data_IF_887367388581
#
_entry.id   IF_887367388581
#
_cell.length_a   1.000
_cell.length_b   1.000
_cell.length_c   1.000
_cell.angle_alpha   90.00
_cell.angle_beta   90.00
_cell.angle_gamma   90.00
#
_symmetry.space_group_name_H-M   'P 1'
#
loop_
_entity.id
_entity.type
_entity.pdbx_description
1 polymer ?
#
# COMPACT_ATOMS: atom_id res chain seq x y z
N UNK A 1 -6.54 11.23 60.73
CA UNK A 1 -5.11 11.29 61.34
C UNK A 1 -4.31 10.59 60.54
N UNK A 2 -3.18 11.25 60.18
CA UNK A 2 -1.79 10.72 59.88
C UNK A 2 -2.16 10.78 58.19
N UNK A 3 -1.93 11.56 57.16
CA UNK A 3 -0.48 12.93 57.13
C UNK A 3 0.70 12.04 57.14
N UNK A 4 1.56 12.25 55.58
CA UNK A 4 3.04 11.88 55.09
C UNK A 4 2.69 12.50 54.14
N UNK A 5 3.32 13.87 53.88
CA UNK A 5 4.17 15.03 53.27
C UNK A 5 5.29 14.50 52.45
N UNK A 6 5.29 15.19 51.28
CA UNK A 6 5.63 15.37 50.21
C UNK A 6 7.62 14.94 50.36
N UNK A 7 8.09 14.95 49.48
CA UNK A 7 9.53 15.38 49.11
C UNK A 7 9.71 16.41 47.57
N UNK A 8 9.97 16.94 47.46
CA UNK A 8 10.23 17.79 46.13
C UNK A 8 11.71 17.84 46.62
N UNK A 9 12.32 17.04 44.91
CA UNK A 9 13.76 17.62 44.87
C UNK A 9 14.33 16.64 43.41
N UNK A 10 14.57 17.18 42.31
CA UNK A 10 15.25 18.16 41.48
C UNK A 10 14.99 18.37 40.32
N UNK A 11 15.09 19.66 39.91
CA UNK A 11 15.35 20.31 38.44
C UNK A 11 17.00 19.79 37.89
N UNK A 12 16.26 18.87 36.79
CA UNK A 12 17.45 18.85 35.92
C UNK A 12 17.28 19.32 34.66
N UNK A 13 18.06 20.53 34.41
CA UNK A 13 17.83 21.07 32.48
C UNK A 13 18.86 20.17 31.94
N UNK A 14 17.79 19.35 31.02
CA UNK A 14 18.90 19.67 29.84
C UNK A 14 17.88 20.52 28.48
N UNK A 15 18.38 21.52 28.05
CA UNK A 15 18.41 22.04 26.79
C UNK A 15 18.75 20.99 25.90
N UNK A 16 17.99 20.25 24.64
CA UNK A 16 18.28 19.37 24.40
C UNK A 16 17.74 19.95 22.60
N UNK A 17 18.94 20.31 21.93
CA UNK A 17 18.83 21.15 20.35
C UNK A 17 17.78 20.01 19.81
N UNK A 18 16.15 21.28 19.49
CA UNK A 18 15.45 21.41 18.01
C UNK A 18 16.26 21.36 16.83
N UNK A 19 16.87 20.00 16.27
CA UNK A 19 17.71 20.33 14.61
C UNK A 19 15.69 20.05 14.16
N UNK A 20 15.64 21.15 13.57
CA UNK A 20 14.18 21.50 12.26
C UNK A 20 15.21 20.42 11.60
N UNK A 21 14.69 19.60 11.09
CA UNK A 21 14.68 18.99 9.58
C UNK A 21 14.16 19.78 8.33
N UNK A 22 14.67 20.26 7.86
CA UNK A 22 13.55 20.95 7.32
C UNK A 22 14.62 20.72 5.14
N UNK A 23 13.43 20.47 4.15
CA UNK A 23 12.89 20.62 3.23
C UNK A 23 13.83 19.34 2.52
N UNK A 24 13.31 18.52 1.67
CA UNK A 24 13.63 17.45 0.89
C UNK A 24 13.85 19.13 -0.46
N UNK A 25 14.74 18.99 -0.25
CA UNK A 25 14.71 19.95 -1.39
C UNK A 25 15.21 19.42 -2.85
N UNK A 26 14.61 19.78 -4.13
CA UNK A 26 15.15 19.27 -5.64
C UNK A 26 16.40 19.37 -5.65
N UNK A 27 17.00 18.50 -5.47
CA UNK A 27 18.45 18.49 -5.77
C UNK A 27 18.82 18.36 -7.28
N UNK A 28 19.27 19.30 -8.05
CA UNK A 28 19.43 19.50 -9.87
C UNK A 28 20.34 17.89 -9.85
N UNK A 29 19.96 17.11 -10.59
CA UNK A 29 20.11 16.20 -11.37
C UNK A 29 21.80 16.96 -12.32
N UNK A 30 23.15 16.50 -11.31
CA UNK A 30 23.93 16.98 -11.62
C UNK A 30 24.79 14.91 -12.42
N UNK A 31 24.76 15.69 -13.85
CA UNK A 31 25.31 13.73 -14.01
C UNK A 31 26.64 13.81 -14.08
N UNK A 32 26.97 12.93 -13.02
CA UNK A 32 28.41 11.97 -12.60
C UNK A 32 28.54 10.42 -13.22
N UNK A 33 29.39 9.99 -14.24
CA UNK A 33 29.55 9.02 -14.86
C UNK A 33 30.09 8.00 -13.11
N UNK A 34 29.76 7.18 -13.30
CA UNK A 34 30.24 6.64 -11.80
C UNK A 34 30.74 5.29 -12.38
N UNK A 35 32.49 4.89 -12.13
CA UNK A 35 32.82 4.07 -11.48
C UNK A 35 31.98 3.29 -10.31
N UNK A 36 31.99 1.47 -11.19
CA UNK A 36 31.48 0.37 -10.64
C UNK A 36 31.01 0.27 -9.28
N UNK A 37 30.15 0.97 -8.54
CA UNK A 37 29.47 1.28 -7.06
C UNK A 37 28.28 0.22 -7.20
N UNK A 38 27.56 -0.42 -6.43
CA UNK A 38 26.36 -1.18 -6.62
C UNK A 38 25.27 -0.24 -6.67
N UNK A 39 23.85 0.13 -7.74
CA UNK A 39 23.43 0.69 -7.47
C UNK A 39 22.28 1.36 -6.73
N UNK A 40 22.45 2.55 -6.27
CA UNK A 40 21.77 3.02 -4.98
C UNK A 40 20.10 3.25 -5.27
N UNK A 41 19.85 2.89 -3.67
CA UNK A 41 18.34 3.06 -4.02
C UNK A 41 18.10 4.79 -4.71
N UNK A 42 17.14 4.54 -5.29
CA UNK A 42 16.10 5.79 -6.18
C UNK A 42 14.82 5.80 -5.37
N UNK A 43 14.28 6.78 -4.84
CA UNK A 43 13.25 6.87 -4.20
C UNK A 43 12.94 8.63 -4.24
N UNK A 44 11.85 9.15 -4.85
CA UNK A 44 11.14 10.13 -5.24
C UNK A 44 9.39 10.16 -4.33
N UNK A 45 8.75 11.24 -4.36
CA UNK A 45 7.58 11.53 -3.90
C UNK A 45 7.22 12.30 -5.12
N UNK A 46 5.93 11.55 -6.24
CA UNK A 46 5.19 12.63 -7.63
C UNK A 46 3.97 13.20 -7.19
N UNK A 47 3.88 14.24 -7.72
CA UNK A 47 2.42 14.14 -7.79
C UNK A 47 1.86 13.87 -8.46
N UNK A 48 0.49 13.24 -8.62
CA UNK A 48 -0.10 12.64 -9.86
C UNK A 48 -1.64 12.86 -9.79
N UNK A 49 -1.80 12.81 -10.87
CA UNK A 49 -3.65 13.63 -11.15
C UNK A 49 -4.43 12.68 -11.28
N UNK A 50 -4.00 11.25 -11.35
CA UNK A 50 -4.77 10.07 -11.08
C UNK A 50 -4.63 9.16 -9.88
N UNK A 51 -4.22 10.29 -8.94
CA UNK A 51 -3.92 9.71 -7.42
C UNK A 51 -5.47 9.18 -7.09
N UNK A 52 -5.73 8.38 -6.06
CA UNK A 52 -6.74 8.34 -5.21
C UNK A 52 -7.71 9.36 -4.71
N UNK A 53 -6.80 10.66 -4.21
CA UNK A 53 -7.13 12.20 -3.82
C UNK A 53 -6.50 13.19 -4.43
N UNK A 54 -7.38 14.21 -4.78
CA UNK A 54 -8.47 14.66 -4.07
C UNK A 54 -9.78 14.08 -5.18
N UNK A 55 -10.93 13.88 -4.70
CA UNK A 55 -12.03 13.13 -5.44
C UNK A 55 -13.05 13.81 -4.92
N UNK A 56 -14.14 14.48 -6.25
CA UNK A 56 -15.24 14.94 -6.05
C UNK A 56 -16.18 14.24 -6.56
N UNK A 57 -16.14 12.62 -7.08
CA UNK A 57 -17.11 12.26 -7.09
C UNK A 57 -17.97 11.37 -6.64
N UNK A 58 -19.19 10.18 -6.55
CA UNK A 58 -20.07 9.68 -5.62
C UNK A 58 -19.41 8.37 -4.99
N UNK A 59 -19.77 8.21 -4.48
CA UNK A 59 -19.64 6.53 -3.60
C UNK A 59 -20.30 5.48 -4.53
N UNK A 60 -20.11 4.50 -4.62
CA UNK A 60 -20.44 3.47 -5.38
C UNK A 60 -21.27 2.43 -4.85
N UNK A 61 -21.46 2.66 -3.28
CA UNK A 61 -22.34 2.14 -2.80
C UNK A 61 -24.06 2.78 -2.44
N UNK A 62 -24.21 3.97 -3.19
CA UNK A 62 -25.38 4.47 -2.79
C UNK A 62 -25.34 5.82 -3.58
N UNK A 63 -24.68 5.96 -3.84
CA UNK A 63 -24.49 7.04 -5.39
C UNK A 63 -24.17 8.11 -4.97
N UNK A 64 -24.41 8.51 -3.46
CA UNK A 64 -24.45 9.54 -2.91
C UNK A 64 -22.69 11.03 -3.06
N UNK A 65 -22.49 11.97 -3.25
CA UNK A 65 -21.19 12.61 -3.19
C UNK A 65 -20.52 12.35 -2.12
N UNK A 66 -19.15 11.83 -2.51
CA UNK A 66 -18.14 12.18 -1.82
C UNK A 66 -17.97 12.39 -0.48
N UNK A 67 -17.72 13.97 -0.43
CA UNK A 67 -17.82 15.30 -0.16
C UNK A 67 -18.72 15.80 0.75
N UNK A 68 -19.74 15.01 1.35
CA UNK A 68 -21.31 15.17 2.14
C UNK A 68 -20.89 16.08 3.29
N UNK A 69 -20.13 17.07 3.55
CA UNK A 69 -19.98 18.06 4.47
C UNK A 69 -19.45 19.06 3.81
N UNK A 70 -20.35 20.31 4.25
CA UNK A 70 -20.16 21.45 4.02
C UNK A 70 -19.72 22.17 5.32
N UNK A 71 -18.02 22.11 5.67
CA UNK A 71 -18.27 23.02 6.80
C UNK A 71 -17.92 24.33 6.59
N UNK A 72 -17.52 24.92 7.80
CA UNK A 72 -17.87 26.20 8.29
C UNK A 72 -16.52 27.29 6.84
N UNK A 73 -16.69 28.25 6.00
CA UNK A 73 -16.27 28.91 4.97
C UNK A 73 -16.08 28.20 3.97
N UNK A 74 -16.78 26.83 3.92
CA UNK A 74 -17.25 26.57 2.46
C UNK A 74 -16.21 25.15 2.01
N UNK A 75 -15.81 24.98 3.47
CA UNK A 75 -14.64 23.68 3.59
C UNK A 75 -15.46 22.20 2.97
N UNK A 76 -14.86 21.93 2.26
CA UNK A 76 -15.27 20.64 2.48
C UNK A 76 -15.53 19.69 2.83
N UNK A 77 -15.91 18.52 3.14
CA UNK A 77 -15.71 17.55 4.11
C UNK A 77 -16.30 16.03 3.94
N UNK A 78 -15.90 14.87 4.32
CA UNK A 78 -16.40 13.52 3.62
C UNK A 78 -16.78 12.71 5.39
N UNK A 79 -17.48 12.33 5.63
CA UNK A 79 -18.41 11.49 6.71
C UNK A 79 -17.60 10.15 6.80
N UNK A 80 -16.98 9.69 7.62
CA UNK A 80 -16.26 8.85 7.31
C UNK A 80 -16.89 7.32 7.92
N UNK A 81 -17.79 5.99 7.21
CA UNK A 81 -18.56 5.55 7.75
C UNK A 81 -17.95 4.73 8.81
N UNK A 82 -16.48 4.64 9.66
CA UNK A 82 -15.90 4.44 10.51
C UNK A 82 -16.50 5.24 11.97
N UNK A 83 -17.00 6.51 11.46
CA UNK A 83 -17.12 7.72 12.41
C UNK A 83 -16.21 9.25 12.31
N UNK A 84 -16.36 10.12 12.19
CA UNK A 84 -16.17 11.30 12.19
C UNK A 84 -15.43 11.69 11.01
N UNK A 85 -15.91 13.25 10.93
CA UNK A 85 -15.66 14.14 9.98
C UNK A 85 -14.31 14.53 9.21
N UNK A 86 -13.65 14.35 8.38
CA UNK A 86 -12.43 14.38 7.57
C UNK A 86 -12.87 15.68 6.43
N UNK A 87 -11.93 16.89 6.89
CA UNK A 87 -12.07 18.10 5.86
C UNK A 87 -10.83 17.56 4.70
N UNK A 88 -11.12 18.00 3.77
CA UNK A 88 -10.30 17.72 2.34
C UNK A 88 -9.25 18.12 2.43
N UNK A 89 -9.02 19.90 2.54
CA UNK A 89 -7.66 20.65 2.88
C UNK A 89 -6.67 19.86 3.65
N UNK A 90 -6.74 18.90 4.45
CA UNK A 90 -6.25 17.90 5.61
C UNK A 90 -6.27 17.05 5.37
N UNK A 91 -7.29 16.35 4.56
CA UNK A 91 -7.10 14.75 4.43
C UNK A 91 -7.16 14.17 3.53
N UNK A 92 -7.65 15.05 2.41
CA UNK A 92 -8.12 14.47 0.85
C UNK A 92 -7.41 15.12 -0.39
N UNK A 93 -6.87 16.22 0.33
CA UNK A 93 -5.59 17.03 -0.87
C UNK A 93 -4.38 16.06 -1.26
N UNK A 94 -4.13 15.04 -0.47
CA UNK A 94 -2.71 15.00 -0.60
C UNK A 94 -2.72 13.66 -1.70
N UNK A 95 -2.23 13.94 -2.79
CA UNK A 95 -2.27 13.75 -4.42
C UNK A 95 -0.62 13.18 -4.45
N UNK A 96 0.34 12.71 -4.15
CA UNK A 96 1.45 11.97 -3.82
C UNK A 96 1.72 10.91 -3.66
N UNK A 97 2.68 10.44 -4.31
CA UNK A 97 3.12 8.79 -4.56
C UNK A 97 4.50 8.48 -4.52
N UNK A 98 4.66 7.65 -3.49
CA UNK A 98 5.90 7.31 -3.41
C UNK A 98 6.26 6.29 -4.85
N UNK A 99 7.52 6.68 -5.51
CA UNK A 99 8.06 5.95 -6.39
C UNK A 99 9.54 5.45 -6.21
N UNK A 100 9.99 3.80 -6.41
CA UNK A 100 11.13 3.92 -5.99
C UNK A 100 11.64 2.66 -6.75
N UNK A 101 12.92 2.56 -6.91
CA UNK A 101 13.65 1.64 -7.56
C UNK A 101 14.85 1.38 -6.33
N UNK A 102 14.96 0.25 -5.84
CA UNK A 102 15.92 -0.46 -5.56
C UNK A 102 17.12 -0.78 -5.49
N UNK A 103 17.86 -0.63 -4.92
CA UNK A 103 19.99 -1.18 -5.03
C UNK A 103 19.30 -2.86 -5.67
N UNK A 104 20.13 -2.59 -6.79
CA UNK A 104 20.29 -3.81 -7.89
C UNK A 104 19.03 -3.87 -8.47
N UNK A 105 17.74 -2.97 -8.49
CA UNK A 105 16.53 -3.09 -9.81
C UNK A 105 17.15 -3.14 -11.09
N UNK A 106 16.83 -4.16 -12.11
CA UNK A 106 17.43 -4.11 -13.33
C UNK A 106 15.98 -4.28 -14.27
N UNK A 107 16.16 -3.39 -15.01
CA UNK A 107 14.54 -3.36 -15.85
C UNK A 107 14.89 -3.94 -17.30
N UNK A 108 16.15 -4.81 -17.00
CA UNK A 108 16.62 -5.98 -18.76
C UNK A 108 16.33 -7.35 -18.16
N UNK A 109 15.93 -7.56 -17.08
CA UNK A 109 15.59 -8.87 -16.23
C UNK A 109 14.28 -8.67 -16.19
N UNK A 110 13.83 -9.89 -15.63
CA UNK A 110 12.02 -10.29 -15.28
C UNK A 110 11.83 -9.30 -14.51
N UNK A 111 11.01 -8.35 -14.19
CA UNK A 111 10.80 -7.65 -13.11
C UNK A 111 9.37 -7.31 -12.80
N UNK A 112 8.92 -6.70 -11.66
CA UNK A 112 7.40 -6.57 -11.31
C UNK A 112 7.32 -5.14 -10.72
N UNK A 113 6.21 -4.67 -10.60
CA UNK A 113 5.87 -3.32 -9.45
C UNK A 113 5.05 -4.04 -8.50
N UNK A 114 5.78 -3.65 -7.84
CA UNK A 114 5.22 -3.43 -6.07
C UNK A 114 4.39 -2.36 -5.79
N UNK A 115 3.05 -2.63 -5.80
CA UNK A 115 1.87 -1.52 -5.10
C UNK A 115 1.27 -1.83 -4.28
N UNK A 116 1.98 -0.96 -3.15
CA UNK A 116 1.52 -1.16 -1.89
C UNK A 116 0.31 0.39 -1.36
N UNK A 117 -0.87 -0.26 -0.65
CA UNK A 117 -1.81 0.77 -0.11
C UNK A 117 -1.86 0.30 1.12
N UNK A 118 -1.72 1.81 1.70
CA UNK A 118 -1.63 1.62 3.59
C UNK A 118 -2.59 1.64 3.99
N UNK A 119 -3.01 1.22 5.34
CA UNK A 119 -4.05 1.59 6.16
C UNK A 119 -4.50 2.30 6.62
N UNK A 120 -5.58 2.95 7.62
CA UNK A 120 -5.88 4.12 8.10
C UNK A 120 -5.04 4.82 9.20
N UNK A 121 -5.06 6.30 9.21
CA UNK A 121 -4.13 7.12 10.36
C UNK A 121 -2.97 6.89 9.50
N UNK A 122 -2.75 7.34 8.66
CA UNK A 122 -1.45 6.65 8.09
C UNK A 122 -0.92 7.85 7.31
N UNK A 123 0.62 8.23 6.87
CA UNK A 123 0.96 9.05 6.03
C UNK A 123 1.86 8.24 5.24
N UNK A 124 2.65 8.70 4.23
CA UNK A 124 3.38 8.12 3.08
C UNK A 124 4.48 8.17 4.38
N UNK A 125 5.12 9.09 4.62
CA UNK A 125 6.71 9.47 5.37
C UNK A 125 6.58 8.44 6.91
N UNK A 126 5.69 9.02 7.81
CA UNK A 126 5.69 8.22 9.12
C UNK A 126 5.13 7.06 8.73
N UNK A 127 4.24 6.47 8.50
CA UNK A 127 4.10 4.97 8.42
C UNK A 127 4.17 4.08 7.60
N UNK A 128 4.78 4.31 6.12
CA UNK A 128 4.56 3.27 5.26
C UNK A 128 6.70 3.50 4.49
N UNK A 129 6.85 4.10 4.85
CA UNK A 129 8.48 4.52 4.78
C UNK A 129 9.05 4.12 6.38
N UNK A 130 8.68 5.15 7.46
CA UNK A 130 9.55 4.76 8.89
C UNK A 130 9.25 3.53 9.98
N UNK A 131 7.91 4.17 9.68
CA UNK A 131 7.15 2.70 10.89
C UNK A 131 7.36 1.21 10.19
N UNK A 132 6.19 1.37 9.08
CA UNK A 132 6.61 -0.39 8.40
C UNK A 132 7.17 -0.43 7.52
N UNK A 133 8.47 0.03 6.86
CA UNK A 133 9.52 0.31 6.90
C UNK A 133 9.35 -0.74 4.93
N UNK A 134 8.38 -0.12 4.45
CA UNK A 134 8.09 -0.56 3.16
C UNK A 134 8.82 -0.62 2.11
N UNK A 135 9.50 0.71 1.76
CA UNK A 135 10.97 0.43 1.42
C UNK A 135 11.74 -0.64 1.48
N UNK A 136 12.14 -0.50 2.46
CA UNK A 136 13.58 -1.60 2.89
C UNK A 136 12.64 -2.83 2.91
N UNK A 137 11.14 -2.96 3.37
CA UNK A 137 10.91 -4.57 2.82
C UNK A 137 11.49 -5.19 1.75
N UNK A 138 10.46 -3.91 0.14
CA UNK A 138 11.05 -3.86 -0.87
C UNK A 138 12.21 -4.36 -1.18
N UNK A 139 13.23 -3.32 -0.49
CA UNK A 139 14.57 -3.37 -1.10
C UNK A 139 15.44 -4.98 -0.49
N UNK A 140 14.91 -5.24 0.57
CA UNK A 140 15.76 -6.28 1.19
C UNK A 140 14.95 -7.64 0.40
N UNK A 141 13.58 -7.79 -0.26
CA UNK A 141 13.76 -8.91 -0.78
C UNK A 141 14.52 -9.35 -2.11
N UNK A 142 14.25 -10.89 -2.32
CA UNK A 142 14.93 -11.10 -3.69
C UNK A 142 14.03 -11.01 -4.78
N UNK A 143 13.02 -10.07 -4.46
CA UNK A 143 12.11 -9.82 -5.95
C UNK A 143 12.77 -8.65 -6.79
N UNK A 144 13.13 -8.52 -7.98
CA UNK A 144 13.86 -7.42 -8.93
C UNK A 144 12.35 -6.81 -8.91
N UNK A 145 11.57 -5.62 -7.97
CA UNK A 145 10.54 -4.91 -7.87
C UNK A 145 10.59 -3.86 -7.91
N UNK A 146 9.95 -2.43 -8.76
CA UNK A 146 10.06 -1.45 -8.21
C UNK A 146 8.83 -1.57 -7.41
N UNK A 147 8.98 -0.14 -6.40
CA UNK A 147 7.97 0.37 -5.29
C UNK A 147 6.89 1.23 -5.99
N UNK A 148 5.63 1.39 -5.85
CA UNK A 148 4.76 2.65 -5.96
C UNK A 148 3.76 2.51 -4.86
N UNK A 149 3.60 3.68 -3.95
CA UNK A 149 2.41 3.76 -3.14
C UNK A 149 1.82 4.88 -2.92
N UNK A 150 0.52 5.10 -3.00
CA UNK A 150 0.00 6.22 -3.20
C UNK A 150 -0.26 6.78 -1.88
N UNK A 151 -0.66 8.06 -1.67
CA UNK A 151 -1.33 8.30 0.08
C UNK A 151 -2.66 8.57 -0.39
N UNK A 152 -3.30 7.74 0.29
CA UNK A 152 -4.93 7.59 0.56
C UNK A 152 -5.02 8.56 1.96
N UNK A 153 -6.48 8.29 2.38
CA UNK A 153 -6.84 9.74 3.90
C UNK A 153 -5.78 9.56 4.21
N UNK A 154 -5.32 10.91 4.35
CA UNK A 154 -4.37 11.52 5.70
C UNK A 154 -4.82 11.39 6.96
N UNK A 155 -4.09 10.42 7.88
CA UNK A 155 -4.25 10.86 9.11
C UNK A 155 -6.14 10.75 9.67
N UNK A 156 -6.58 9.44 9.01
CA UNK A 156 -8.50 9.48 8.89
C UNK A 156 -8.17 8.06 9.26
N UNK A 157 -9.56 7.66 9.99
CA UNK A 157 -10.05 6.54 10.38
C UNK A 157 -11.13 6.36 9.00
N UNK A 158 -10.36 6.16 7.71
CA UNK A 158 -11.34 6.07 6.23
C UNK A 158 -10.76 4.94 5.54
N UNK A 159 -10.88 4.07 5.31
CA UNK A 159 -10.60 3.51 4.12
C UNK A 159 -11.22 3.53 2.68
N UNK A 160 -11.83 4.57 2.31
CA UNK A 160 -12.35 5.19 0.46
C UNK A 160 -11.10 5.32 -0.03
N UNK A 161 -11.68 4.60 -0.80
CA UNK A 161 -10.31 4.42 -2.08
C UNK A 161 -10.43 5.69 -3.19
N UNK A 162 -11.77 6.63 -2.91
CA UNK A 162 -11.06 7.53 -4.12
C UNK A 162 -11.28 7.21 -5.37
N UNK A 163 -10.59 8.19 -5.92
CA UNK A 163 -10.71 7.95 -7.74
C UNK A 163 -10.98 6.06 -8.38
N UNK A 164 -10.11 5.53 -7.41
CA UNK A 164 -10.04 4.22 -7.76
C UNK A 164 -11.48 3.53 -7.62
N UNK A 165 -12.27 3.69 -6.96
CA UNK A 165 -13.69 3.64 -7.34
C UNK A 165 -14.39 3.90 -8.92
N UNK A 166 -13.41 4.73 -9.46
CA UNK A 166 -13.56 5.23 -11.43
C UNK A 166 -13.75 3.87 -11.91
N UNK A 167 -14.20 3.04 -12.75
CA UNK A 167 -13.91 2.56 -14.08
C UNK A 167 -12.17 2.81 -14.54
N UNK A 168 -11.70 2.22 -14.70
CA UNK A 168 -10.35 2.22 -15.25
C UNK A 168 -9.15 2.79 -14.77
N UNK A 169 -9.37 4.00 -13.67
CA UNK A 169 -8.42 4.90 -13.02
C UNK A 169 -7.62 4.26 -12.64
N UNK A 170 -7.33 3.04 -11.75
CA UNK A 170 -5.99 2.09 -11.64
C UNK A 170 -5.43 2.30 -12.41
N UNK A 171 -5.51 1.77 -13.38
CA UNK A 171 -4.89 1.57 -14.83
C UNK A 171 -4.22 2.90 -15.22
N UNK A 172 -5.33 4.72 -15.25
CA UNK A 172 -4.69 5.91 -15.27
C UNK A 172 -3.59 6.10 -14.48
N UNK A 173 -3.89 5.45 -13.58
CA UNK A 173 -2.80 5.61 -12.20
C UNK A 173 -1.34 5.16 -12.28
N UNK A 174 -1.51 3.96 -12.86
CA UNK A 174 -0.67 2.87 -13.47
C UNK A 174 0.35 3.29 -14.84
N UNK A 175 0.01 4.20 -15.37
CA UNK A 175 0.20 4.93 -16.12
C UNK A 175 0.96 5.89 -15.93
N UNK A 176 1.17 6.76 -14.66
CA UNK A 176 1.49 7.74 -14.41
C UNK A 176 2.65 7.45 -13.74
N UNK A 177 2.63 6.36 -13.19
CA UNK A 177 3.26 5.34 -12.26
C UNK A 177 4.47 4.93 -13.19
N UNK A 178 4.22 4.66 -14.56
CA UNK A 178 5.65 4.17 -15.10
C UNK A 178 6.07 5.31 -16.04
N UNK A 179 5.32 6.66 -15.84
CA UNK A 179 5.94 7.29 -16.05
C UNK A 179 6.98 7.82 -15.15
N UNK A 180 6.46 8.13 -13.56
CA UNK A 180 7.61 8.06 -12.70
C UNK A 180 8.80 7.42 -12.27
N UNK A 181 8.57 5.93 -12.68
CA UNK A 181 9.76 5.35 -12.35
C UNK A 181 10.89 5.03 -13.62
N UNK A 182 9.98 5.76 -15.21
CA UNK A 182 11.23 6.30 -15.60
C UNK A 182 12.17 7.29 -15.23
N UNK A 183 11.68 8.52 -14.94
CA UNK A 183 12.42 9.15 -14.58
C UNK A 183 13.06 9.11 -13.34
N UNK A 184 13.03 8.09 -12.50
CA UNK A 184 13.82 7.56 -11.53
C UNK A 184 15.22 6.55 -12.52
N UNK A 185 14.47 5.81 -13.29
CA UNK A 185 15.33 5.23 -13.96
C UNK A 185 16.15 5.80 -14.54
N UNK A 186 16.40 7.33 -15.36
CA UNK A 186 16.93 8.05 -15.72
C UNK A 186 16.86 8.31 -17.48
N UNK A 187 15.75 7.39 -17.93
CA UNK A 187 15.47 7.18 -19.48
C UNK A 187 13.56 7.43 -19.42
N UNK A 188 13.64 8.49 -20.49
CA UNK A 188 11.91 8.69 -20.87
C UNK A 188 11.85 7.74 -21.70
N UNK A 189 12.18 6.78 -22.34
CA UNK A 189 11.86 5.98 -23.11
C UNK A 189 12.02 4.26 -22.36
N UNK A 190 12.33 4.17 -21.34
CA UNK A 190 11.64 3.01 -19.81
C UNK A 190 10.33 3.35 -19.93
N UNK A 191 9.40 4.27 -19.75
CA UNK A 191 7.90 4.44 -19.63
C UNK A 191 7.22 3.15 -20.27
N UNK A 192 7.64 2.73 -21.78
CA UNK A 192 6.82 1.12 -22.02
C UNK A 192 6.98 0.30 -21.64
N UNK A 193 8.02 0.09 -20.89
CA UNK A 193 9.16 -1.22 -20.44
C UNK A 193 7.99 -1.06 -18.96
N UNK A 194 8.17 -0.21 -18.07
CA UNK A 194 7.46 -0.19 -16.91
C UNK A 194 5.95 -0.48 -17.44
N UNK A 195 5.32 0.37 -17.84
CA UNK A 195 3.90 0.28 -18.25
C UNK A 195 3.77 -1.13 -19.09
N UNK A 196 4.51 -2.30 -19.25
CA UNK A 196 4.30 -3.83 -19.37
C UNK A 196 4.74 -4.17 -18.18
N UNK A 197 5.12 -4.07 -16.96
CA UNK A 197 5.77 -4.92 -16.38
C UNK A 197 4.35 -5.49 -15.15
N UNK A 198 4.31 -6.68 -14.33
CA UNK A 198 3.54 -7.32 -13.95
C UNK A 198 4.01 -6.63 -12.60
N UNK A 199 2.04 -6.54 -11.93
CA UNK A 199 2.02 -5.70 -10.39
C UNK A 199 1.39 -6.85 -9.45
N UNK A 200 2.27 -6.50 -8.37
CA UNK A 200 2.28 -7.63 -7.05
C UNK A 200 1.41 -6.48 -6.17
N UNK A 201 -0.33 -6.28 -5.88
CA UNK A 201 -0.68 -5.58 -5.37
C UNK A 201 -0.95 -6.02 -3.88
N UNK A 202 -0.41 -5.26 -3.10
CA UNK A 202 -0.09 -5.23 -1.55
C UNK A 202 -1.21 -4.39 -0.72
N UNK A 203 -1.39 -4.77 0.27
CA UNK A 203 -2.62 -3.95 0.95
C UNK A 203 -2.57 -3.94 2.58
N UNK A 204 -2.67 -3.00 3.12
CA UNK A 204 -2.32 -3.38 4.63
C UNK A 204 -3.98 -2.34 5.33
N UNK A 205 -4.48 -3.42 6.26
CA UNK A 205 -5.89 -2.98 7.14
C UNK A 205 -6.82 -1.71 6.29
N UNK A 206 -7.03 -0.66 6.13
CA UNK A 206 -7.97 0.10 5.65
C UNK A 206 -7.76 0.15 3.80
N UNK A 207 -6.26 -0.09 3.47
CA UNK A 207 -5.85 -0.29 2.03
C UNK A 207 -6.58 -1.75 1.33
N UNK A 208 -7.34 -2.51 1.72
CA UNK A 208 -8.50 -3.16 1.07
C UNK A 208 -9.29 -2.90 0.45
N UNK A 209 -9.97 -1.50 0.63
CA UNK A 209 -10.92 -1.11 0.08
C UNK A 209 -10.60 -0.24 -1.26
N UNK A 210 -9.62 0.38 -1.22
CA UNK A 210 -8.64 0.52 -2.34
C UNK A 210 -8.15 -0.86 -3.40
N UNK A 211 -7.41 -1.89 -2.73
CA UNK A 211 -7.00 -2.60 -3.41
C UNK A 211 -8.64 -3.58 -4.23
N UNK A 212 -9.64 -3.62 -3.36
CA UNK A 212 -10.79 -4.37 -3.68
C UNK A 212 -11.27 -3.82 -5.32
N UNK A 213 -11.01 -2.51 -5.41
CA UNK A 213 -11.92 -1.63 -6.31
C UNK A 213 -10.99 -1.89 -8.18
N UNK A 214 -9.13 -1.59 -7.49
CA UNK A 214 -8.50 -1.70 -8.03
C UNK A 214 -9.10 -2.94 -8.84
N UNK A 215 -8.99 -4.20 -8.08
CA UNK A 215 -9.46 -5.73 -9.14
C UNK A 215 -10.63 -5.17 -9.49
N UNK A 216 -11.56 -4.86 -9.03
CA UNK A 216 -12.90 -5.31 -9.52
C UNK A 216 -13.53 -3.57 -10.57
N UNK A 217 -12.81 -2.52 -10.89
CA UNK A 217 -13.02 -1.55 -11.97
C UNK A 217 -11.97 -1.33 -12.34
N UNK A 218 -10.79 -1.53 -11.54
CA UNK A 218 -9.92 -0.64 -11.79
C UNK A 218 -8.79 -0.90 -13.37
N UNK A 219 -9.57 -1.57 -14.08
CA UNK A 219 -8.71 -1.89 -15.91
C UNK A 219 -7.44 -2.53 -15.76
N UNK A 220 -6.55 -2.63 -15.08
CA UNK A 220 -5.48 -3.32 -15.06
C UNK A 220 -5.38 -4.76 -14.81
N UNK A 221 -6.14 -6.03 -14.71
CA UNK A 221 -6.31 -6.69 -14.28
C UNK A 221 -5.38 -8.00 -15.25
N UNK A 222 -5.24 -7.12 -16.19
CA UNK A 222 -4.39 -8.57 -17.45
C UNK A 222 -2.85 -8.39 -16.46
N UNK A 223 -2.45 -7.43 -15.85
CA UNK A 223 -1.52 -7.22 -15.31
C UNK A 223 -0.82 -7.86 -14.16
N UNK A 224 -2.08 -7.54 -13.33
CA UNK A 224 -2.31 -7.86 -11.95
C UNK A 224 -1.87 -9.55 -11.71
N UNK A 225 -0.73 -9.89 -10.76
CA UNK A 225 0.11 -11.34 -11.01
C UNK A 225 -0.04 -11.60 -9.44
N UNK A 226 -0.35 -11.06 -8.62
CA UNK A 226 -0.42 -11.35 -7.20
C UNK A 226 -0.91 -10.72 -6.40
N UNK A 227 -1.84 -10.95 -5.54
CA UNK A 227 -2.41 -9.76 -4.27
C UNK A 227 -2.17 -10.68 -3.21
N UNK A 228 -1.05 -9.61 -2.31
CA UNK A 228 -0.96 -9.97 -0.26
C UNK A 228 -1.92 -9.08 0.44
N UNK A 229 -2.58 -9.48 0.91
CA UNK A 229 -3.39 -9.17 1.80
C UNK A 229 -2.84 -9.19 3.67
N UNK A 230 -2.27 -8.18 4.25
CA UNK A 230 -1.77 -8.14 5.40
C UNK A 230 -3.01 -7.28 6.44
N UNK A 231 -3.58 -8.00 7.10
CA UNK A 231 -4.42 -8.08 7.82
C UNK A 231 -5.45 -6.88 7.70
N UNK A 232 -5.77 -7.25 6.37
CA UNK A 232 -6.52 -6.28 5.76
C UNK A 232 -7.75 -6.67 4.75
N UNK A 233 -8.22 -8.40 4.77
CA UNK A 233 -9.85 -8.57 4.38
C UNK A 233 -10.55 -8.38 4.99
N UNK A 234 -10.67 -7.27 5.58
CA UNK A 234 -12.10 -6.83 6.14
C UNK A 234 -13.69 -6.80 5.82
N UNK A 235 -13.50 -6.71 4.55
CA UNK A 235 -14.48 -6.55 3.83
C UNK A 235 -14.42 -6.50 1.87
N UNK A 236 -15.45 -6.21 1.61
CA UNK A 236 -15.45 -6.30 0.14
C UNK A 236 -15.03 -7.51 -0.87
N UNK A 237 -15.72 -8.53 0.51
CA UNK A 237 -14.88 -10.20 0.39
C UNK A 237 -15.30 -10.82 -1.22
N UNK A 238 -17.06 -10.44 -1.88
CA UNK A 238 -17.31 -10.79 -2.94
C UNK A 238 -15.90 -10.09 -4.33
N UNK A 239 -15.98 -8.88 -4.02
CA UNK A 239 -14.45 -8.65 -5.24
C UNK A 239 -13.51 -9.29 -5.30
N UNK A 240 -12.84 -9.92 -4.11
CA UNK A 240 -11.81 -10.16 -3.80
C UNK A 240 -12.07 -11.59 -4.51
N UNK A 241 -13.31 -12.45 -4.28
CA UNK A 241 -13.48 -13.93 -4.81
C UNK A 241 -13.96 -13.86 -6.08
N UNK A 242 -14.54 -13.05 -6.40
CA UNK A 242 -14.99 -12.61 -8.17
C UNK A 242 -13.11 -12.42 -8.75
N UNK A 243 -12.49 -11.75 -8.24
CA UNK A 243 -11.07 -11.23 -8.97
C UNK A 243 -10.24 -13.25 -8.68
N UNK A 244 -10.02 -13.56 -7.50
CA UNK A 244 -9.59 -14.84 -7.66
C UNK A 244 -10.15 -16.15 -8.81
N UNK A 245 -11.53 -16.03 -8.73
CA UNK A 245 -12.59 -16.97 -9.50
C UNK A 245 -11.70 -16.96 -10.92
N UNK A 246 -11.70 -15.14 -11.36
CA UNK A 246 -11.46 -14.99 -12.72
C UNK A 246 -10.00 -15.20 -13.12
N UNK A 247 -9.02 -14.99 -12.29
CA UNK A 247 -7.79 -14.69 -12.00
C UNK A 247 -6.70 -15.95 -11.56
N UNK A 248 -7.20 -16.76 -10.75
CA UNK A 248 -6.29 -17.82 -10.06
C UNK A 248 -5.31 -18.69 -10.77
N UNK A 249 -5.83 -18.67 -12.01
CA UNK A 249 -4.82 -19.61 -12.99
C UNK A 249 -4.01 -19.02 -13.54
N UNK A 250 -3.58 -17.59 -13.18
CA UNK A 250 -2.86 -16.59 -14.17
C UNK A 250 -1.96 -15.85 -13.09
N UNK A 251 -2.31 -15.64 -11.66
CA UNK A 251 -2.55 -15.19 -10.17
C UNK A 251 -1.98 -15.90 -8.77
N UNK A 252 -1.16 -15.10 -7.99
CA UNK A 252 -1.72 -15.82 -6.38
C UNK A 252 -2.57 -14.71 -5.96
N UNK A 253 -2.67 -15.41 -4.53
CA UNK A 253 -3.43 -14.86 -3.79
C UNK A 253 -3.40 -15.14 -2.24
N UNK A 254 -2.72 -13.87 -1.35
CA UNK A 254 -2.23 -14.73 -0.09
C UNK A 254 -3.22 -13.38 0.55
N UNK A 255 -3.41 -13.97 2.04
CA UNK A 255 -4.02 -13.19 2.84
C UNK A 255 -3.89 -13.48 4.37
N UNK A 256 -2.59 -13.06 4.86
CA UNK A 256 -2.60 -13.40 6.76
C UNK A 256 -3.25 -12.58 6.94
N UNK A 257 -3.89 -12.83 8.64
CA UNK A 257 -4.77 -12.29 8.96
C UNK A 257 -4.59 -12.82 10.89
N UNK A 258 -4.94 -11.78 11.46
CA UNK A 258 -5.68 -11.78 12.95
C UNK A 258 -6.66 -12.00 13.49
N UNK A 259 -7.42 -12.74 14.39
CA UNK A 259 -9.16 -12.39 14.52
C UNK A 259 -9.59 -11.15 13.99
N UNK A 260 -9.04 -9.96 13.88
CA UNK A 260 -9.70 -8.62 13.69
C UNK A 260 -10.52 -9.32 11.93
N UNK A 261 -9.83 -9.83 11.11
CA UNK A 261 -10.17 -10.16 9.74
C UNK A 261 -10.86 -11.28 9.75
N UNK A 262 -11.19 -12.35 10.31
CA UNK A 262 -11.33 -13.54 10.13
C UNK A 262 -13.03 -13.84 9.58
N UNK A 263 -13.43 -12.70 10.36
CA UNK A 263 -14.34 -12.89 8.81
C UNK A 263 -15.12 -12.56 7.79
N UNK A 264 -14.40 -11.66 7.54
CA UNK A 264 -14.00 -11.19 5.93
C UNK A 264 -13.01 -12.13 5.35
N UNK A 265 -12.17 -12.92 5.90
CA UNK A 265 -11.68 -13.92 4.97
C UNK A 265 -12.43 -15.28 5.00
N UNK A 266 -13.00 -15.77 6.27
CA UNK A 266 -13.80 -17.03 6.20
C UNK A 266 -15.31 -16.61 5.23
N UNK A 267 -15.56 -15.56 4.84
CA UNK A 267 -16.71 -14.77 3.72
C UNK A 267 -15.91 -15.75 2.59
N UNK A 268 -14.93 -15.02 2.29
CA UNK A 268 -14.36 -14.85 0.75
C UNK A 268 -13.83 -16.75 0.70
N UNK A 269 -13.25 -17.33 1.62
CA UNK A 269 -13.00 -19.15 2.05
C UNK A 269 -14.34 -20.08 1.27
N UNK A 270 -15.32 -19.39 2.20
CA UNK A 270 -16.73 -19.58 1.65
C UNK A 270 -17.33 -19.87 0.43
N UNK A 271 -17.18 -18.25 0.01
CA UNK A 271 -17.84 -18.18 -1.56
C UNK A 271 -16.94 -18.93 -2.54
N UNK A 272 -15.31 -18.94 -2.25
CA UNK A 272 -14.30 -20.01 -3.46
C UNK A 272 -14.67 -21.78 -3.38
N UNK A 273 -14.87 -21.82 -1.97
CA UNK A 273 -15.32 -23.56 -1.76
C UNK A 273 -16.84 -23.55 -2.77
N UNK A 274 -17.62 -22.76 -2.46
CA UNK A 274 -19.09 -22.90 -3.07
C UNK A 274 -18.34 -22.87 -5.08
N UNK A 275 -17.18 -22.30 -5.81
CA UNK A 275 -17.43 -21.93 -6.97
C UNK A 275 -15.89 -22.84 -7.35
N UNK A 276 -15.80 -24.15 -6.42
CA UNK A 276 -14.66 -25.22 -6.41
C UNK A 276 -13.54 -24.76 -6.07
N UNK A 277 -12.58 -23.53 -5.79
CA UNK A 277 -11.73 -23.43 -5.84
C UNK A 277 -11.55 -23.56 -4.18
N UNK A 278 -10.23 -24.45 -4.50
CA UNK A 278 -9.27 -25.13 -3.39
C UNK A 278 -8.46 -23.43 -2.98
N UNK A 279 -7.86 -23.71 -1.48
CA UNK A 279 -7.01 -22.93 -1.24
C UNK A 279 -6.59 -23.79 0.11
N UNK A 280 -5.15 -23.38 0.57
CA UNK A 280 -4.42 -23.85 1.72
C UNK A 280 -4.11 -22.49 2.76
N UNK A 281 -4.26 -23.12 4.15
CA UNK A 281 -4.06 -22.51 5.33
C UNK A 281 -2.68 -22.11 6.11
N UNK A 282 -1.72 -22.97 5.54
CA UNK A 282 -0.36 -22.63 5.86
C UNK A 282 0.40 -21.63 5.24
N UNK A 283 1.44 -21.16 5.60
CA UNK A 283 2.32 -20.47 5.64
C UNK A 283 3.27 -21.41 3.80
N UNK A 284 3.08 -19.95 2.98
CA UNK A 284 3.46 -20.65 1.53
C UNK A 284 4.94 -20.73 1.43
N UNK A 285 5.01 -21.96 0.72
CA UNK A 285 6.48 -21.95 0.51
C UNK A 285 6.80 -21.32 -0.73
N UNK A 286 6.23 -21.22 -1.81
CA UNK A 286 6.34 -20.33 -2.79
C UNK A 286 5.03 -19.63 -3.25
N UNK A 287 4.93 -18.73 -4.00
CA UNK A 287 4.19 -17.58 -4.22
C UNK A 287 3.94 -17.37 -5.95
N UNK A 288 3.38 -18.86 -6.53
CA UNK A 288 2.85 -18.71 -8.11
C UNK A 288 1.57 -18.66 -8.62
N UNK A 289 1.22 -18.66 -10.14
CA UNK A 289 0.28 -18.93 -10.47
C UNK A 289 -0.47 -20.04 -9.90
N UNK A 290 -1.71 -19.67 -9.53
CA UNK A 290 -2.38 -20.85 -9.05
C UNK A 290 -2.41 -21.14 -7.50
N UNK A 291 -1.53 -20.23 -7.05
CA UNK A 291 -1.81 -20.68 -5.21
C UNK A 291 -3.00 -19.64 -4.63
N UNK A 292 -3.89 -20.25 -3.86
CA UNK A 292 -4.34 -19.53 -3.17
C UNK A 292 -4.28 -19.56 -1.50
N UNK A 293 -3.67 -18.43 -0.43
CA UNK A 293 -3.65 -18.57 0.58
C UNK A 293 -4.23 -18.00 1.61
N UNK A 294 -4.43 -18.49 2.71
CA UNK A 294 -5.04 -17.82 3.74
C UNK A 294 -4.24 -18.17 5.26
N UNK A 295 -3.72 -17.27 5.64
CA UNK A 295 -2.73 -17.72 7.21
C UNK A 295 -3.47 -16.89 8.33
N UNK A 296 -4.34 -17.89 9.30
CA UNK A 296 -4.66 -17.12 10.52
C UNK A 296 -3.34 -16.87 11.15
N UNK A 297 -2.89 -16.11 12.18
CA UNK A 297 -1.98 -15.88 13.03
C UNK A 297 -2.81 -15.74 14.33
N UNK A 298 -2.41 -16.13 15.24
CA UNK A 298 -2.88 -16.14 16.88
C UNK A 298 -2.19 -15.09 17.66
N UNK A 299 -2.21 -13.90 18.01
CA UNK A 299 -1.63 -13.34 19.17
C UNK A 299 -1.03 -12.38 18.26
N UNK A 300 -1.00 -12.05 17.22
CA UNK A 300 -0.19 -11.19 16.22
C UNK A 300 -1.46 -9.72 16.35
N UNK A 301 -0.71 -9.14 17.03
CA UNK A 301 -1.64 -7.88 16.93
C UNK A 301 -1.57 -6.53 15.73
N UNK A 302 -2.32 -6.12 15.40
CA UNK A 302 -3.14 -5.31 14.07
C UNK A 302 -1.97 -4.25 13.84
N UNK A 303 -1.12 -3.49 14.44
CA UNK A 303 -0.01 -3.12 14.31
C UNK A 303 1.40 -3.43 13.80
N UNK A 304 1.13 -4.96 14.42
CA UNK A 304 2.67 -5.05 13.82
C UNK A 304 3.06 -6.21 12.76
N UNK A 305 1.67 -6.12 12.47
CA UNK A 305 1.36 -7.34 11.21
C UNK A 305 2.13 -6.89 9.55
N UNK A 306 2.82 -5.80 10.01
CA UNK A 306 3.80 -4.96 8.54
C UNK A 306 5.07 -5.32 9.06
N UNK A 307 5.47 -5.32 10.07
CA UNK A 307 6.80 -5.68 11.45
C UNK A 307 7.65 -7.03 11.81
N UNK A 308 6.52 -7.05 12.01
CA UNK A 308 6.83 -8.72 13.25
C UNK A 308 5.13 -9.93 13.57
N UNK A 309 4.63 -10.19 12.06
CA UNK A 309 3.55 -11.19 12.04
C UNK A 309 4.50 -12.41 12.54
N UNK A 310 4.02 -13.28 11.41
CA UNK A 310 4.96 -14.48 11.80
C UNK A 310 6.83 -14.72 11.49
N UNK A 311 7.06 -13.85 10.95
CA UNK A 311 8.17 -13.11 11.07
C UNK A 311 8.49 -11.99 11.37
N UNK A 312 9.73 -11.49 11.50
CA UNK A 312 10.79 -9.97 11.30
C UNK A 312 10.32 -9.65 9.80
N UNK A 313 9.47 -8.27 9.60
CA UNK A 313 9.71 -8.22 8.04
C UNK A 313 8.75 -9.02 6.86
N UNK A 314 7.22 -9.27 7.61
CA UNK A 314 6.73 -9.93 7.01
C UNK A 314 6.33 -10.09 5.50
N UNK A 315 6.39 -8.60 4.55
CA UNK A 315 6.36 -8.62 3.31
C UNK A 315 7.97 -8.87 2.74
N UNK A 316 8.87 -8.34 3.11
CA UNK A 316 10.30 -9.07 2.76
C UNK A 316 10.01 -10.66 2.37
N UNK A 317 9.93 -11.42 3.05
CA UNK A 317 9.36 -12.87 3.60
C UNK A 317 8.67 -13.18 2.76
N UNK A 318 7.30 -12.66 2.40
CA UNK A 318 6.45 -12.82 1.24
C UNK A 318 7.16 -12.75 -0.14
N UNK A 319 7.64 -11.37 -0.31
CA UNK A 319 8.09 -11.18 -2.03
C UNK A 319 9.09 -12.05 -2.34
N UNK A 320 10.45 -12.63 -1.22
CA UNK A 320 11.20 -13.51 -1.56
C UNK A 320 10.32 -14.75 -2.02
N UNK A 321 9.72 -15.18 -1.86
CA UNK A 321 8.28 -16.52 -1.89
C UNK A 321 7.98 -16.16 -3.76
N UNK A 322 7.80 -14.83 -3.97
CA UNK A 322 7.76 -14.72 -5.41
C UNK A 322 8.01 -15.18 -6.44
N UNK A 323 7.61 -16.08 -7.29
CA UNK A 323 8.83 -16.97 -8.07
C UNK A 323 8.17 -16.34 -9.67
N UNK A 324 9.57 -16.28 -10.26
CA UNK A 324 9.59 -15.68 -11.87
C UNK A 324 10.08 -14.21 -11.54
N UNK A 325 10.90 -13.05 -10.93
CA UNK A 325 10.80 -12.38 -10.99
C UNK A 325 12.01 -12.56 -9.93
N UNK A 326 13.14 -12.87 -10.00
CA UNK A 326 14.54 -12.78 -8.68
C UNK A 326 15.09 -11.77 -9.49
N UNK A 327 16.15 -10.82 -8.52
CA UNK A 327 16.97 -10.14 -8.82
C UNK A 327 17.84 -10.68 -9.06
#
# INVERSE_FOLDING_TARGET
MLDHRLSRRSLGRLVGKLAALSVLGTVPARASIPHGGLPQLKAALFPFSSSPFPYHGVRPDDGSEFMDVQGQNGRLGHTSPRGGVYYEDRTYSDHRVLAALPAGFDLRKKAAIVVFFHGNNATLQRDVVDRQRVLDQVANSNLNAALIAPQFAVDALDSSAGRFWVPGAFAQFMGEASTALAKLWGSGNARSAFAGLPIILVAYSGGYNPAAYALAVGGANRRIRGVILLDALVAEGDKFAAWIAASHRAAFFFSGYSDAAAGGNSDVERRLTSHGIGFSTGLPRALQPGDVTFVATAGVDHDDYMTNAWVSDPLTWLLDRVQGYPR
#
